data_IF_253154327573
#
_entry.id   IF_253154327573
#
_cell.length_a   1.000
_cell.length_b   1.000
_cell.length_c   1.000
_cell.angle_alpha   90.00
_cell.angle_beta   90.00
_cell.angle_gamma   90.00
#
_symmetry.space_group_name_H-M   'P 1'
#
loop_
_entity.id
_entity.type
_entity.pdbx_description
1 polymer ?
#
# COMPACT_ATOMS: atom_id res chain seq x y z
N UNK A 1 -0.87 -19.99 -4.01
CA UNK A 1 -2.45 -19.13 -3.53
C UNK A 1 -3.64 -20.34 -3.35
N UNK A 2 -3.45 -21.34 -2.43
CA UNK A 2 -4.64 -22.58 -2.68
C UNK A 2 -4.99 -23.04 -1.16
N UNK A 3 -3.72 -22.41 -0.16
CA UNK A 3 -3.88 -22.98 1.25
C UNK A 3 -4.78 -22.43 2.32
N UNK A 4 -4.85 -21.42 2.10
CA UNK A 4 -5.94 -20.77 3.27
C UNK A 4 -6.96 -21.24 3.43
N UNK A 5 -7.85 -21.36 2.21
CA UNK A 5 -8.94 -21.82 1.73
C UNK A 5 -9.76 -23.12 2.85
N UNK A 6 -8.59 -24.25 2.67
CA UNK A 6 -8.93 -25.27 3.28
C UNK A 6 -8.73 -25.14 5.07
N UNK A 7 -7.71 -24.46 5.14
CA UNK A 7 -7.21 -24.42 6.51
C UNK A 7 -8.30 -23.56 7.61
N UNK A 8 -9.08 -22.42 7.18
CA UNK A 8 -10.48 -21.91 7.59
C UNK A 8 -11.78 -22.76 7.49
N UNK A 9 -11.60 -23.32 6.53
CA UNK A 9 -12.84 -24.13 6.61
C UNK A 9 -12.52 -25.66 7.58
N UNK A 10 -11.63 -26.18 7.64
CA UNK A 10 -10.88 -27.92 8.44
C UNK A 10 -10.39 -27.26 9.43
N UNK A 11 -10.47 -26.13 10.01
CA UNK A 11 -9.89 -25.64 11.51
C UNK A 11 -11.16 -25.21 12.32
N UNK A 12 -12.13 -25.35 12.08
CA UNK A 12 -13.33 -24.82 12.44
C UNK A 12 -13.03 -24.03 14.25
N UNK A 13 -11.68 -23.39 14.58
CA UNK A 13 -11.01 -23.02 16.13
C UNK A 13 -9.80 -21.87 15.66
N UNK A 14 -9.85 -21.69 14.01
CA UNK A 14 -8.43 -21.04 13.76
C UNK A 14 -9.42 -19.26 14.33
N UNK A 15 -8.49 -19.05 15.44
CA UNK A 15 -9.26 -17.44 15.66
C UNK A 15 -8.34 -16.49 14.94
N UNK A 16 -9.31 -15.91 14.09
CA UNK A 16 -9.63 -15.13 13.02
C UNK A 16 -9.52 -13.62 13.71
N UNK A 17 -10.21 -13.34 15.14
CA UNK A 17 -9.70 -12.10 15.70
C UNK A 17 -8.54 -11.85 16.39
N UNK A 18 -8.19 -12.55 16.79
CA UNK A 18 -6.89 -12.77 17.69
C UNK A 18 -5.40 -12.85 16.83
N UNK A 19 -5.44 -13.39 15.58
CA UNK A 19 -4.50 -14.42 15.42
C UNK A 19 -4.51 -13.71 13.48
N UNK A 20 -3.24 -13.44 13.19
CA UNK A 20 -2.97 -13.26 11.41
C UNK A 20 -2.42 -15.02 10.96
N UNK A 21 -2.85 -14.72 9.91
CA UNK A 21 -2.73 -16.11 8.98
C UNK A 21 -1.32 -16.06 8.56
N UNK A 22 -0.76 -16.34 8.59
CA UNK A 22 0.85 -16.45 8.16
C UNK A 22 0.68 -16.21 6.84
N UNK A 23 0.15 -17.39 6.01
CA UNK A 23 0.22 -17.11 4.25
C UNK A 23 0.20 -16.21 3.91
N UNK A 24 -1.26 -15.78 4.10
CA UNK A 24 -1.89 -14.24 3.62
C UNK A 24 -1.12 -13.07 3.92
N UNK A 25 -0.37 -13.05 5.24
CA UNK A 25 0.41 -12.07 5.66
C UNK A 25 1.84 -12.03 4.99
N UNK A 26 2.27 -13.32 4.92
CA UNK A 26 3.86 -13.49 3.94
C UNK A 26 3.41 -12.83 2.39
N UNK A 27 2.47 -13.39 2.01
CA UNK A 27 2.26 -13.44 -0.04
C UNK A 27 1.62 -11.60 0.23
N UNK A 28 1.20 -11.09 1.15
CA UNK A 28 1.00 -9.71 1.13
C UNK A 28 2.35 -9.03 1.32
N UNK A 29 3.45 -8.74 2.29
CA UNK A 29 4.22 -8.32 2.80
C UNK A 29 5.12 -8.78 1.76
N UNK A 30 6.02 -9.99 1.02
CA UNK A 30 6.42 -10.27 -0.14
C UNK A 30 6.46 -8.99 -1.60
N UNK A 31 5.11 -9.60 -1.86
CA UNK A 31 4.48 -8.71 -2.62
C UNK A 31 4.86 -7.08 -2.81
N UNK A 32 4.70 -6.66 -1.32
CA UNK A 32 5.02 -5.36 -1.15
C UNK A 32 6.20 -4.40 -0.89
N UNK A 33 6.94 -5.59 -0.69
CA UNK A 33 8.70 -5.31 -0.17
C UNK A 33 9.30 -5.89 -1.61
N UNK A 34 8.72 -6.51 -2.51
CA UNK A 34 9.27 -6.04 -4.01
C UNK A 34 9.14 -5.39 -4.32
N UNK A 35 7.76 -4.20 -4.27
CA UNK A 35 7.54 -3.06 -4.81
C UNK A 35 8.76 -1.93 -4.36
N UNK A 36 9.07 -2.12 -2.97
CA UNK A 36 10.49 -0.96 -2.18
C UNK A 36 11.94 -1.45 -3.07
N UNK A 37 12.04 -2.47 -2.99
CA UNK A 37 13.50 -3.20 -4.09
C UNK A 37 13.04 -3.17 -5.15
N UNK A 38 12.32 -2.63 -6.51
CA UNK A 38 12.32 -2.08 -7.41
C UNK A 38 11.98 -0.80 -7.50
N UNK A 39 11.23 -0.33 -6.77
CA UNK A 39 11.10 1.30 -6.59
C UNK A 39 12.67 1.57 -6.22
N UNK A 40 13.82 1.44 -5.30
CA UNK A 40 14.94 1.85 -5.02
C UNK A 40 15.71 1.74 -5.93
N UNK A 41 15.37 0.27 -6.57
CA UNK A 41 16.50 -0.30 -8.06
C UNK A 41 16.16 0.83 -9.36
N UNK A 42 15.13 1.58 -9.69
CA UNK A 42 14.52 2.11 -10.57
C UNK A 42 15.17 3.88 -10.17
N UNK A 43 15.28 3.91 -9.08
CA UNK A 43 15.95 5.53 -7.82
C UNK A 43 17.35 5.52 -7.79
N UNK A 44 17.76 4.56 -8.95
CA UNK A 44 19.91 4.99 -8.22
C UNK A 44 20.13 5.62 -8.66
N UNK A 45 19.55 6.61 -9.98
CA UNK A 45 19.81 7.60 -10.73
C UNK A 45 19.56 9.11 -9.41
N UNK A 46 19.08 8.70 -8.37
CA UNK A 46 18.56 9.79 -7.60
C UNK A 46 19.41 9.89 -6.22
N UNK A 47 20.35 8.60 -6.22
CA UNK A 47 21.36 8.62 -5.13
C UNK A 47 20.44 6.85 -4.43
N UNK A 48 21.41 6.49 -3.42
CA UNK A 48 21.30 5.32 -2.89
C UNK A 48 20.82 5.63 -1.53
N UNK A 49 19.30 5.15 -1.03
CA UNK A 49 18.99 5.53 0.10
C UNK A 49 19.24 4.80 1.16
N UNK A 50 19.58 5.30 2.09
CA UNK A 50 20.14 4.60 3.44
C UNK A 50 19.82 3.30 3.62
N UNK A 51 20.48 2.29 4.36
CA UNK A 51 19.99 0.95 4.36
C UNK A 51 18.77 1.33 6.18
N UNK A 52 18.98 2.22 6.48
CA UNK A 52 17.69 2.36 7.56
C UNK A 52 16.24 2.66 6.93
N UNK A 53 16.59 3.69 6.07
CA UNK A 53 15.40 4.21 5.53
C UNK A 53 14.43 3.31 5.03
N UNK A 54 15.34 2.27 3.80
CA UNK A 54 14.93 1.22 3.11
C UNK A 54 13.74 0.16 4.34
N UNK A 55 14.53 0.14 5.36
CA UNK A 55 14.10 -1.21 6.44
C UNK A 55 12.52 -0.12 6.92
N UNK A 56 12.62 0.94 7.32
CA UNK A 56 10.99 1.46 7.28
C UNK A 56 10.08 1.31 6.60
N UNK A 57 11.00 1.46 5.26
CA UNK A 57 9.38 1.39 4.48
C UNK A 57 9.31 0.30 4.15
N UNK A 58 9.74 -1.15 4.70
CA UNK A 58 9.20 -2.47 4.58
C UNK A 58 8.48 -2.53 6.12
N UNK A 59 9.08 -2.13 7.26
CA UNK A 59 8.31 -1.91 8.16
C UNK A 59 6.69 -1.82 7.88
N UNK A 60 6.52 -0.16 7.25
CA UNK A 60 5.34 0.30 7.78
C UNK A 60 4.38 -0.84 6.34
N UNK A 61 5.27 -1.98 5.15
CA UNK A 61 4.79 -2.39 4.23
C UNK A 61 4.02 -3.55 5.11
N UNK A 62 4.62 -4.25 6.57
CA UNK A 62 4.63 -5.40 6.83
C UNK A 62 3.63 -5.15 7.85
N UNK A 63 3.32 -4.07 8.51
CA UNK A 63 2.10 -3.54 9.87
C UNK A 63 0.75 -3.28 8.34
N UNK A 64 0.65 -2.80 7.29
CA UNK A 64 -0.33 -3.29 6.07
C UNK A 64 -0.12 -4.47 5.95
N UNK A 65 0.49 -5.02 5.38
CA UNK A 65 0.14 -6.49 5.45
C UNK A 65 -0.51 -7.34 6.49
N UNK A 66 -0.50 -6.79 7.78
CA UNK A 66 -1.02 -7.74 8.55
C UNK A 66 -2.35 -7.22 9.01
N UNK A 67 -2.51 -5.78 8.64
CA UNK A 67 -4.20 -5.85 8.68
C UNK A 67 -4.60 -5.88 7.33
N UNK A 68 -4.44 -6.34 6.05
CA UNK A 68 -4.73 -6.73 5.22
C UNK A 68 -5.24 -8.38 5.36
N UNK A 69 -3.74 -9.32 5.73
CA UNK A 69 -4.48 -10.26 6.10
C UNK A 69 -5.46 -10.54 7.26
N UNK A 70 -6.17 -9.74 8.46
CA UNK A 70 -6.40 -9.65 9.19
C UNK A 70 -8.11 -9.58 8.65
N UNK A 71 -7.95 -8.59 7.94
CA UNK A 71 -9.51 -8.28 7.51
C UNK A 71 -9.49 -9.65 6.11
N UNK A 72 -8.84 -10.19 5.04
CA UNK A 72 -9.22 -11.06 4.19
C UNK A 72 -9.76 -12.40 5.19
N UNK A 73 -9.05 -12.80 6.11
CA UNK A 73 -9.59 -13.96 6.51
C UNK A 73 -10.86 -13.75 7.73
N UNK A 74 -11.31 -12.73 8.35
CA UNK A 74 -12.48 -11.95 8.99
C UNK A 74 -13.34 -12.16 7.68
N UNK A 75 -13.36 -11.79 6.53
CA UNK A 75 -14.03 -11.81 5.62
C UNK A 75 -14.66 -12.93 4.78
N UNK A 76 -13.69 -13.83 5.08
CA UNK A 76 -13.30 -15.16 4.83
C UNK A 76 -14.18 -15.90 5.39
N UNK A 77 -14.14 -15.97 7.26
CA UNK A 77 -14.62 -16.53 8.09
C UNK A 77 -15.87 -16.46 8.05
N UNK A 78 -16.78 -15.36 7.63
CA UNK A 78 -17.92 -14.82 7.73
C UNK A 78 -19.26 -15.58 6.85
N UNK A 79 -18.33 -16.31 5.73
CA UNK A 79 -18.75 -17.02 4.53
C UNK A 79 -18.82 -18.06 5.29
N UNK A 80 -18.15 -18.63 6.40
CA UNK A 80 -18.62 -20.18 6.88
C UNK A 80 -19.97 -20.74 7.10
N UNK A 81 -20.65 -19.67 6.82
CA UNK A 81 -22.62 -19.58 7.88
C UNK A 81 -22.97 -19.15 6.64
N UNK A 82 -24.17 -19.96 6.13
CA UNK A 82 -25.43 -19.27 5.43
C UNK A 82 -26.19 -18.41 6.39
N UNK A 83 -26.83 -17.41 5.67
CA UNK A 83 -27.95 -16.33 6.55
C UNK A 83 -28.76 -17.15 7.00
N UNK A 84 -28.92 -18.61 6.87
CA UNK A 84 -29.89 -19.28 8.15
C UNK A 84 -29.09 -19.77 9.06
N UNK A 85 -27.78 -19.33 9.18
CA UNK A 85 -27.06 -19.57 10.43
C UNK A 85 -26.34 -21.60 10.51
N UNK A 86 -26.64 -21.97 9.20
CA UNK A 86 -26.27 -23.33 8.69
C UNK A 86 -25.11 -23.14 8.42
N UNK A 87 -24.03 -24.07 9.03
CA UNK A 87 -22.57 -24.32 8.12
C UNK A 87 -22.54 -24.84 6.69
N UNK A 88 -21.96 -23.77 5.51
CA UNK A 88 -22.05 -24.27 4.53
C UNK A 88 -21.30 -25.70 4.03
N UNK A 89 -21.13 -26.60 3.26
CA UNK A 89 -20.96 -27.26 2.86
C UNK A 89 -19.20 -26.64 1.99
N UNK A 90 -18.27 -27.47 1.82
CA UNK A 90 -16.95 -26.85 1.34
C UNK A 90 -17.42 -26.35 -0.10
N UNK A 91 -18.06 -27.18 -1.00
CA UNK A 91 -18.01 -26.65 -2.42
C UNK A 91 -19.10 -25.36 -2.34
N UNK A 92 -20.29 -24.83 -0.99
CA UNK A 92 -20.65 -23.86 -1.40
C UNK A 92 -19.55 -22.22 -0.42
N UNK A 93 -19.00 -22.67 0.40
CA UNK A 93 -18.19 -21.94 1.06
C UNK A 93 -17.16 -21.40 0.19
N UNK A 94 -16.66 -22.53 -0.84
CA UNK A 94 -15.68 -22.23 -2.26
C UNK A 94 -16.23 -21.36 -3.07
N UNK A 95 -17.75 -21.32 -3.48
CA UNK A 95 -18.28 -19.99 -4.57
C UNK A 95 -18.38 -18.98 -3.78
N UNK A 96 -18.57 -18.71 -2.89
CA UNK A 96 -19.20 -17.82 -1.96
C UNK A 96 -17.82 -16.86 -1.50
N UNK A 97 -16.64 -17.69 -1.69
CA UNK A 97 -15.61 -17.08 -1.09
C UNK A 97 -14.88 -16.40 -1.91
N UNK A 98 -15.05 -17.05 -3.70
CA UNK A 98 -14.18 -16.92 -4.59
C UNK A 98 -14.65 -15.49 -5.01
N UNK A 99 -15.38 -14.63 -5.16
CA UNK A 99 -15.32 -13.20 -4.86
C UNK A 99 -14.33 -12.15 -4.55
N UNK A 100 -14.90 -12.58 -2.75
CA UNK A 100 -14.01 -11.85 -1.85
C UNK A 100 -12.45 -12.60 -2.01
N UNK A 101 -11.55 -13.71 -2.33
CA UNK A 101 -10.50 -13.68 -3.01
C UNK A 101 -10.06 -13.00 -4.32
N UNK A 102 -10.78 -13.33 -4.94
CA UNK A 102 -10.78 -12.37 -6.25
C UNK A 102 -10.23 -11.08 -6.09
N UNK A 103 -11.06 -9.81 -5.55
CA UNK A 103 -11.21 -8.91 -4.57
C UNK A 103 -9.76 -8.65 -4.21
N UNK A 104 -9.67 -9.40 -3.46
CA UNK A 104 -8.18 -9.32 -2.15
C UNK A 104 -6.79 -9.28 -3.39
N UNK A 105 -6.60 -10.23 -4.12
CA UNK A 105 -5.61 -11.45 -4.74
C UNK A 105 -5.25 -10.44 -6.53
N UNK A 106 -6.62 -9.94 -6.96
CA UNK A 106 -6.73 -9.51 -8.11
C UNK A 106 -6.21 -8.24 -8.20
N UNK A 107 -7.52 -7.39 -8.23
CA UNK A 107 -7.76 -6.16 -8.29
C UNK A 107 -6.47 -4.94 -6.95
N UNK A 108 -7.16 -5.51 -5.79
CA UNK A 108 -6.18 -4.73 -4.42
C UNK A 108 -4.51 -5.09 -4.71
N UNK A 109 -4.37 -6.00 -4.81
CA UNK A 109 -2.95 -6.45 -4.89
C UNK A 109 -1.85 -5.62 -6.00
N UNK A 110 -2.50 -5.51 -7.02
CA UNK A 110 -2.55 -4.69 -8.32
C UNK A 110 -2.12 -3.29 -7.80
N UNK A 111 -3.10 -2.76 -7.22
CA UNK A 111 -3.45 -0.90 -7.03
C UNK A 111 -2.13 -0.69 -6.13
N UNK A 112 -2.03 -1.62 -4.81
CA UNK A 112 -1.18 -1.70 -3.82
C UNK A 112 -0.05 -2.24 -3.97
N UNK A 113 0.37 -2.99 -5.14
CA UNK A 113 2.30 -2.78 -5.50
C UNK A 113 1.63 -1.77 -6.15
N UNK A 114 1.38 -1.29 -6.94
CA UNK A 114 1.33 0.09 -8.14
C UNK A 114 1.52 1.56 -6.99
N UNK A 115 1.06 1.33 -5.82
CA UNK A 115 1.43 2.56 -5.07
C UNK A 115 1.89 2.37 -4.28
N UNK A 116 2.59 1.16 -3.63
CA UNK A 116 3.92 0.91 -2.64
C UNK A 116 4.64 1.53 -3.85
N UNK A 117 5.22 0.73 -5.05
CA UNK A 117 6.29 1.44 -6.07
C UNK A 117 6.22 2.94 -5.96
N UNK A 118 5.35 3.70 -6.32
CA UNK A 118 4.66 5.13 -6.47
C UNK A 118 5.38 6.14 -4.97
N UNK A 119 5.14 5.66 -3.61
CA UNK A 119 5.21 6.29 -2.38
C UNK A 119 6.81 5.79 -2.18
N UNK A 120 7.39 4.64 -2.40
CA UNK A 120 8.88 4.45 -2.37
C UNK A 120 9.43 5.73 -3.09
N UNK A 121 8.99 5.45 -4.57
CA UNK A 121 9.97 6.34 -5.08
C UNK A 121 9.87 7.84 -5.04
N UNK A 122 8.51 8.70 -4.85
CA UNK A 122 8.43 9.67 -4.12
C UNK A 122 9.36 10.22 -2.57
N UNK A 123 9.22 9.03 -1.45
CA UNK A 123 10.07 9.01 -0.54
C UNK A 123 11.71 9.32 -0.78
N UNK A 124 12.53 8.60 -1.83
CA UNK A 124 13.85 8.27 -2.40
C UNK A 124 13.67 9.66 -3.18
N UNK A 125 12.63 10.39 -3.64
CA UNK A 125 13.45 11.57 -4.41
C UNK A 125 13.37 12.53 -3.26
N UNK A 126 12.42 12.60 -2.36
CA UNK A 126 11.99 13.58 -1.54
C UNK A 126 13.36 13.18 -0.32
N UNK A 127 13.86 12.59 0.22
CA UNK A 127 15.52 12.17 0.38
C UNK A 127 16.78 13.15 -0.51
N UNK A 128 16.28 13.36 -1.52
CA UNK A 128 17.15 13.72 -2.58
C UNK A 128 17.17 15.27 -2.41
N UNK A 129 15.64 15.73 -2.42
CA UNK A 129 15.39 17.27 -2.52
C UNK A 129 15.84 17.35 -1.19
N UNK A 130 15.81 16.84 0.28
CA UNK A 130 16.64 17.61 1.09
C UNK A 130 17.91 18.10 1.29
N UNK A 131 18.43 17.03 0.00
CA UNK A 131 20.21 17.05 0.09
C UNK A 131 20.55 18.36 -0.61
N UNK A 132 19.43 18.64 -1.65
CA UNK A 132 19.26 19.68 -2.77
C UNK A 132 18.92 20.98 -2.45
N UNK A 133 18.34 21.12 -1.15
CA UNK A 133 17.30 22.27 -0.34
C UNK A 133 18.39 23.68 -0.05
N UNK A 134 19.68 23.71 -0.28
CA UNK A 134 20.28 24.68 -0.66
C UNK A 134 19.99 25.73 -1.97
N UNK A 135 19.71 24.77 -3.10
CA UNK A 135 19.58 25.43 -4.29
C UNK A 135 17.72 25.25 -4.40
N UNK A 136 17.02 24.03 -4.12
CA UNK A 136 15.86 24.53 -3.81
C UNK A 136 14.90 24.35 -2.50
N UNK A 137 15.05 25.28 -2.04
CA UNK A 137 14.51 25.10 -0.68
C UNK A 137 12.86 24.71 -0.60
N UNK A 138 12.01 24.47 -1.87
CA UNK A 138 10.82 24.68 -1.61
C UNK A 138 10.43 23.30 -2.93
N UNK A 139 9.11 22.59 -2.42
CA UNK A 139 8.43 21.88 -3.29
C UNK A 139 7.38 21.99 -3.83
N UNK A 140 6.84 21.55 -4.97
CA UNK A 140 5.48 21.59 -5.76
C UNK A 140 4.99 20.17 -5.82
N UNK A 141 3.78 20.31 -5.29
CA UNK A 141 2.61 19.30 -5.54
C UNK A 141 2.33 19.17 -7.25
N UNK A 142 2.64 18.13 -8.20
CA UNK A 142 2.16 18.42 -9.27
C UNK A 142 1.00 17.53 -9.72
N UNK A 143 0.20 18.01 -10.33
CA UNK A 143 -0.61 17.37 -10.65
C UNK A 143 -0.82 15.81 -10.78
N UNK A 144 -2.13 15.05 -10.55
CA UNK A 144 -2.03 13.61 -11.16
C UNK A 144 -2.45 13.32 -12.84
N UNK A 145 -1.33 12.11 -12.93
CA UNK A 145 -1.41 11.78 -14.14
C UNK A 145 -2.67 10.53 -14.62
N UNK A 146 -3.33 10.56 -13.74
CA UNK A 146 -4.41 9.17 -13.79
C UNK A 146 -5.61 10.18 -14.85
N UNK A 147 -6.28 8.92 -15.49
CA UNK A 147 -7.42 9.89 -16.40
C UNK A 147 -8.35 10.09 -15.52
N UNK A 148 -8.92 9.64 -14.32
CA UNK A 148 -9.90 10.30 -13.60
C UNK A 148 -9.35 10.56 -12.03
N UNK A 149 -8.34 12.06 -12.31
CA UNK A 149 -8.21 12.17 -11.00
C UNK A 149 -8.61 12.70 -9.78
N UNK A 150 -8.06 12.60 -8.35
CA UNK A 150 -9.10 12.06 -7.57
C UNK A 150 -9.33 13.62 -6.97
N UNK A 151 -10.34 14.34 -7.05
CA UNK A 151 -10.86 15.52 -7.04
C UNK A 151 -10.64 16.00 -5.50
N UNK A 152 -10.16 15.65 -4.41
CA UNK A 152 -9.89 15.74 -3.16
C UNK A 152 -8.42 16.27 -3.20
N UNK A 153 -7.61 15.40 -4.45
CA UNK A 153 -5.93 16.26 -4.75
C UNK A 153 -6.28 17.54 -5.28
N UNK A 154 -7.17 18.06 -6.45
CA UNK A 154 -7.20 19.17 -6.82
C UNK A 154 -6.84 20.38 -6.19
N UNK A 155 -7.44 20.46 -5.09
CA UNK A 155 -6.76 21.36 -4.26
C UNK A 155 -5.44 21.37 -3.82
N UNK A 156 -4.73 20.63 -3.93
CA UNK A 156 -3.20 20.78 -3.83
C UNK A 156 -2.17 20.89 -5.07
N UNK A 157 -2.68 21.19 -5.91
CA UNK A 157 -1.60 21.17 -6.99
C UNK A 157 -1.48 22.49 -7.24
N UNK A 158 -0.36 22.68 -7.74
CA UNK A 158 0.68 23.71 -7.93
C UNK A 158 1.36 24.57 -6.29
N UNK A 159 0.85 23.60 -5.35
CA UNK A 159 0.90 23.57 -3.84
C UNK A 159 2.77 23.78 -3.90
N UNK A 160 3.01 25.13 -3.58
CA UNK A 160 4.42 25.34 -3.29
C UNK A 160 4.62 25.26 -1.68
N UNK A 161 5.49 24.97 -1.06
CA UNK A 161 6.21 24.64 0.25
C UNK A 161 7.65 24.15 0.44
N UNK A 162 8.37 24.45 1.92
CA UNK A 162 9.74 24.51 2.10
C UNK A 162 9.67 22.81 2.32
N UNK A 163 10.68 22.35 2.31
CA UNK A 163 11.10 20.86 2.11
C UNK A 163 10.86 20.01 3.15
N UNK A 164 11.24 21.52 4.36
CA UNK A 164 11.01 21.33 5.86
C UNK A 164 9.32 21.81 6.35
N UNK A 165 8.41 21.87 5.39
CA UNK A 165 7.29 22.12 6.78
C UNK A 165 6.50 20.54 6.85
N UNK A 166 6.19 20.73 8.10
CA UNK A 166 5.67 19.55 8.27
C UNK A 166 3.84 19.34 7.68
N UNK A 167 3.72 19.76 6.98
CA UNK A 167 2.57 19.64 5.63
C UNK A 167 3.14 17.93 5.09
N UNK A 168 4.47 17.70 4.53
CA UNK A 168 4.51 16.83 3.82
C UNK A 168 4.38 15.81 4.42
N UNK A 169 4.56 15.94 6.09
CA UNK A 169 4.36 14.54 6.41
C UNK A 169 2.82 13.76 6.43
N UNK A 170 1.69 14.67 6.39
CA UNK A 170 0.30 14.26 5.60
C UNK A 170 -0.24 14.14 4.75
N UNK A 171 0.76 15.18 3.64
CA UNK A 171 0.14 16.04 2.19
C UNK A 171 1.42 15.59 1.67
N UNK A 172 1.53 14.36 1.24
CA UNK A 172 2.48 13.86 0.07
C UNK A 172 1.80 13.12 -1.18
N UNK A 173 2.85 13.35 -2.42
CA UNK A 173 1.83 12.49 -3.56
C UNK A 173 2.23 11.11 -3.21
N UNK A 174 0.96 10.30 -3.28
CA UNK A 174 0.71 8.69 -2.88
C UNK A 174 0.08 8.61 -1.24
N UNK A 175 0.24 9.82 -0.56
CA UNK A 175 -0.67 9.24 0.35
C UNK A 175 -1.65 8.59 0.76
N UNK A 176 -2.53 8.49 -0.62
CA UNK A 176 -3.41 7.77 -0.81
C UNK A 176 -3.61 6.29 -1.70
N UNK A 177 -3.99 5.24 -1.75
CA UNK A 177 -4.60 4.68 -2.75
C UNK A 177 -4.44 4.78 -3.79
N UNK A 178 -4.06 3.99 -5.00
CA UNK A 178 -3.82 4.44 -6.01
C UNK A 178 -3.76 6.48 -7.14
N UNK A 179 -3.52 7.14 -5.72
CA UNK A 179 -2.96 8.18 -6.31
C UNK A 179 -1.40 8.05 -7.08
N UNK A 180 -1.78 9.29 -8.46
CA UNK A 180 -0.84 9.60 -9.55
C UNK A 180 -0.43 10.58 -9.58
N UNK A 181 -0.59 11.64 -8.18
CA UNK A 181 -0.05 12.85 -7.91
C UNK A 181 1.45 12.76 -8.44
N UNK A 182 2.36 13.51 -8.39
CA UNK A 182 4.12 13.94 -8.11
C UNK A 182 4.29 14.92 -7.61
N UNK A 183 5.95 15.20 -7.50
CA UNK A 183 6.43 16.40 -6.71
C UNK A 183 7.77 16.61 -7.56
N UNK A 184 8.01 18.02 -6.90
CA UNK A 184 9.12 17.93 -7.46
C UNK A 184 10.01 19.40 -6.64
N UNK A 185 11.16 19.20 -6.00
CA UNK A 185 11.69 20.49 -6.14
C UNK A 185 11.78 21.49 -6.84
N UNK A 186 12.40 23.01 -6.39
CA UNK A 186 11.64 24.51 -6.90
C UNK A 186 12.36 25.08 -6.01
N UNK A 187 12.86 26.32 -6.47
CA UNK A 187 13.04 27.34 -6.35
C UNK A 187 11.77 28.72 -5.84
N UNK A 188 10.39 28.77 -6.44
CA UNK A 188 9.58 29.20 -6.80
C UNK A 188 9.40 29.62 -5.28
N UNK A 189 8.55 30.80 -5.21
CA UNK A 189 8.71 31.56 -3.94
C UNK A 189 7.29 30.54 -3.36
N UNK A 190 7.28 30.96 -2.01
CA UNK A 190 5.50 30.24 -1.11
C UNK A 190 4.85 31.32 -1.36
#
# INVERSE_FOLDING_TARGET
MGTTQPKLYANGGFDVEHKIDPDLFTDSCTALNEAVDRAVKLSVKWGKPDKGFIRELKRNNAVFAAFKAHREQNDLAGLLVDDDGNARSFDSFRRAAAPVIGEYNVNWLQTEYATAVRVARTAVRFKQYEKDGDLYPNAEWLPSRAAEPRMSHKKYYHTVRRLTDPWWETHYPGCVWGCQCDMRNTDKPI
#
